data_IF_160579496866
#
_entry.id   IF_160579496866
#
_cell.length_a   1.000
_cell.length_b   1.000
_cell.length_c   1.000
_cell.angle_alpha   90.00
_cell.angle_beta   90.00
_cell.angle_gamma   90.00
#
_symmetry.space_group_name_H-M   'P 1'
#
loop_
_entity.id
_entity.type
_entity.pdbx_description
1 polymer ?
#
# COMPACT_ATOMS: atom_id res chain seq x y z
N UNK A 1 -1.00 -21.09 -14.56
CA UNK A 1 -0.82 -19.54 -13.76
C UNK A 1 -1.71 -18.81 -13.79
N UNK A 2 -1.74 -17.98 -12.69
CA UNK A 2 -3.43 -16.99 -12.74
C UNK A 2 -2.98 -15.88 -13.46
N UNK A 3 -2.75 -15.29 -13.87
CA UNK A 3 -2.51 -13.64 -14.33
C UNK A 3 -3.30 -12.77 -13.79
N UNK A 4 -2.27 -11.75 -13.27
CA UNK A 4 -3.32 -10.82 -12.61
C UNK A 4 -3.89 -9.82 -13.64
N UNK A 5 -5.23 -9.48 -12.93
CA UNK A 5 -5.69 -8.63 -13.23
C UNK A 5 -6.65 -7.27 -12.42
N UNK A 6 -6.79 -6.15 -12.61
CA UNK A 6 -7.70 -5.21 -11.69
C UNK A 6 -9.00 -5.63 -11.65
N UNK A 7 -9.87 -6.71 -12.46
CA UNK A 7 -10.93 -7.68 -12.29
C UNK A 7 -11.32 -8.09 -10.69
N UNK A 8 -9.76 -8.88 -10.52
CA UNK A 8 -9.26 -9.32 -9.36
C UNK A 8 -9.38 -8.48 -8.18
N UNK A 9 -9.53 -7.61 -8.06
CA UNK A 9 -9.35 -5.89 -7.09
C UNK A 9 -10.60 -5.63 -6.66
N UNK A 10 -11.06 -6.56 -5.38
CA UNK A 10 -12.31 -6.21 -4.78
C UNK A 10 -12.30 -6.11 -3.13
N UNK A 11 -13.08 -4.94 -2.48
CA UNK A 11 -13.39 -4.75 -1.20
C UNK A 11 -13.92 -6.52 -0.38
N UNK A 12 -13.10 -6.58 0.36
CA UNK A 12 -13.44 -8.24 1.07
C UNK A 12 -13.76 -7.24 2.28
N UNK A 13 -15.60 -7.14 2.57
CA UNK A 13 -15.67 -6.50 3.41
C UNK A 13 -15.34 -7.28 5.21
N UNK A 14 -14.65 -8.63 5.20
CA UNK A 14 -14.36 -9.16 6.55
C UNK A 14 -13.55 -9.08 6.60
N UNK A 15 -12.58 -8.28 5.68
CA UNK A 15 -11.06 -8.32 5.51
C UNK A 15 -10.56 -6.90 6.02
N UNK A 16 -9.20 -6.72 6.34
CA UNK A 16 -8.21 -5.43 6.61
C UNK A 16 -7.27 -6.08 5.49
N UNK A 17 -7.16 -5.10 4.80
CA UNK A 17 -5.93 -4.79 3.71
C UNK A 17 -4.94 -4.14 4.76
N UNK A 18 -3.81 -5.30 4.39
CA UNK A 18 -2.53 -4.63 5.15
C UNK A 18 -1.93 -3.98 4.09
N UNK A 19 -1.03 -2.69 5.13
CA UNK A 19 -0.16 -1.67 4.33
C UNK A 19 1.11 -1.56 4.55
N UNK A 20 2.02 -1.65 4.29
CA UNK A 20 3.42 -1.47 3.97
C UNK A 20 4.10 -0.41 3.58
N UNK A 21 5.01 0.62 3.79
CA UNK A 21 5.93 1.59 3.28
C UNK A 21 7.34 1.23 3.16
N UNK A 22 8.06 1.95 2.24
CA UNK A 22 9.34 1.93 2.01
C UNK A 22 10.13 3.08 2.41
N UNK A 23 10.44 3.81 3.19
CA UNK A 23 10.88 5.62 3.04
C UNK A 23 11.96 5.09 2.87
N UNK A 24 12.99 6.37 2.37
CA UNK A 24 14.04 7.05 2.23
C UNK A 24 15.30 6.52 3.65
N UNK A 25 14.90 6.20 4.40
CA UNK A 25 15.33 6.33 5.90
C UNK A 25 14.75 4.80 6.77
N UNK A 26 13.70 4.73 6.18
CA UNK A 26 12.79 3.11 6.95
C UNK A 26 12.70 2.12 5.64
N UNK A 27 13.44 0.95 5.96
CA UNK A 27 13.62 -0.13 4.56
C UNK A 27 12.15 -0.57 4.69
N UNK A 28 11.48 -0.93 6.29
CA UNK A 28 10.20 -1.91 5.50
C UNK A 28 8.94 -1.26 6.80
N UNK A 29 8.05 -0.17 7.00
CA UNK A 29 7.12 -0.23 7.67
C UNK A 29 5.79 -0.76 7.96
N UNK A 30 5.63 -1.42 8.47
CA UNK A 30 4.02 -1.87 8.39
C UNK A 30 3.23 -1.30 8.69
N UNK A 31 2.63 -0.97 8.67
CA UNK A 31 0.93 0.06 9.39
C UNK A 31 -0.41 -0.64 9.49
N UNK A 32 -0.55 -0.55 10.32
CA UNK A 32 -1.35 -1.47 10.93
C UNK A 32 -3.04 -1.35 10.30
N UNK A 33 -3.59 -2.27 9.28
CA UNK A 33 -4.63 -1.88 8.80
C UNK A 33 -5.68 -1.52 9.75
N UNK A 34 -5.56 -1.04 11.11
CA UNK A 34 -6.37 0.12 11.68
C UNK A 34 -6.77 1.57 11.24
N UNK A 35 -5.58 1.73 10.73
CA UNK A 35 -5.42 3.46 10.29
C UNK A 35 -6.05 3.32 8.66
N UNK A 36 -6.83 2.72 7.72
CA UNK A 36 -7.76 2.65 7.01
C UNK A 36 -8.90 2.49 7.15
N UNK A 37 -9.41 1.96 8.97
CA UNK A 37 -10.75 2.25 9.45
C UNK A 37 -10.46 1.31 10.67
N UNK A 38 -10.77 1.96 11.33
CA UNK A 38 -11.19 1.26 12.92
C UNK A 38 -12.90 2.28 13.02
N UNK A 39 -13.90 1.51 12.98
CA UNK A 39 -15.11 1.89 13.28
C UNK A 39 -15.10 2.26 14.61
N UNK A 40 -15.00 3.80 14.95
CA UNK A 40 -15.29 4.34 16.47
C UNK A 40 -15.78 3.67 17.82
N UNK A 41 -16.66 1.89 17.39
CA UNK A 41 -17.04 1.69 18.22
C UNK A 41 -16.44 0.42 18.32
N UNK A 42 -15.69 0.47 19.39
CA UNK A 42 -14.94 -0.98 19.87
C UNK A 42 -14.89 -2.44 19.59
N UNK A 43 -15.38 -2.86 18.10
CA UNK A 43 -15.86 -3.96 17.73
C UNK A 43 -14.19 -3.89 16.73
N UNK A 44 -13.60 -5.25 16.65
CA UNK A 44 -12.82 -6.13 16.22
C UNK A 44 -13.20 -5.90 14.21
N UNK A 45 -13.56 -4.77 13.75
CA UNK A 45 -14.62 -4.97 12.42
C UNK A 45 -13.41 -3.64 11.48
N UNK A 46 -13.03 -3.82 10.86
CA UNK A 46 -11.80 -3.54 9.74
C UNK A 46 -13.12 -3.03 8.75
N UNK A 47 -13.06 -1.28 8.99
CA UNK A 47 -14.10 -0.95 8.01
C UNK A 47 -14.43 -1.38 6.71
N UNK A 48 -15.70 -1.87 6.20
CA UNK A 48 -16.40 -2.82 5.08
C UNK A 48 -15.62 -2.26 3.73
N UNK A 49 -14.92 -1.71 3.67
CA UNK A 49 -14.25 -0.60 2.17
C UNK A 49 -13.30 -0.64 2.96
N UNK A 50 -12.37 -1.06 3.56
CA UNK A 50 -10.60 -0.64 3.95
C UNK A 50 -9.76 -0.91 2.68
N UNK A 51 -10.11 -1.66 1.45
CA UNK A 51 -9.45 -1.18 0.45
C UNK A 51 -9.04 0.29 -0.26
N UNK A 52 -10.98 0.60 -0.42
CA UNK A 52 -11.17 1.82 -1.22
C UNK A 52 -10.41 3.16 -0.47
N UNK A 53 -11.20 2.97 0.98
CA UNK A 53 -10.64 3.83 2.12
C UNK A 53 -8.79 3.99 1.65
N UNK A 54 -8.15 3.16 1.71
CA UNK A 54 -6.67 3.07 1.12
C UNK A 54 -6.58 4.51 0.11
N UNK A 55 -7.23 4.65 -0.86
CA UNK A 55 -6.99 5.31 -1.92
C UNK A 55 -8.09 6.45 -1.67
N UNK A 56 -8.93 6.78 -1.53
CA UNK A 56 -9.91 7.65 -1.67
C UNK A 56 -9.82 8.72 0.27
N UNK A 57 -9.26 8.28 1.08
CA UNK A 57 -9.71 8.91 2.46
C UNK A 57 -8.92 10.62 2.53
N UNK A 58 -9.33 11.47 2.60
CA UNK A 58 -9.09 12.30 3.25
C UNK A 58 -7.80 12.68 3.97
N UNK A 59 -7.70 11.77 4.95
CA UNK A 59 -7.18 11.70 6.31
C UNK A 59 -6.19 10.40 6.00
N UNK A 60 -6.19 9.28 5.68
CA UNK A 60 -5.34 8.23 5.61
C UNK A 60 -5.72 7.16 4.58
N UNK A 61 -4.90 7.82 2.99
CA UNK A 61 -4.92 7.22 1.96
C UNK A 61 -3.32 7.30 1.80
N UNK A 62 -2.97 6.65 1.26
CA UNK A 62 -2.07 6.60 0.17
C UNK A 62 -1.28 7.61 -0.39
N UNK A 63 -2.29 8.72 -0.88
CA UNK A 63 -1.90 9.99 -1.68
C UNK A 63 -1.82 10.99 -0.66
N UNK A 64 -2.86 10.69 0.59
CA UNK A 64 -1.95 12.11 1.84
C UNK A 64 -0.75 11.60 2.15
N UNK A 65 0.08 10.04 2.11
CA UNK A 65 0.90 8.92 2.60
C UNK A 65 2.28 9.64 1.61
N UNK A 66 1.81 9.79 0.54
CA UNK A 66 3.23 10.77 -0.64
C UNK A 66 2.77 11.89 -1.01
N UNK A 67 1.73 13.28 -0.71
CA UNK A 67 1.78 14.55 -0.33
C UNK A 67 2.78 14.54 1.03
N UNK A 68 3.10 16.18 0.29
CA UNK A 68 4.14 16.59 1.28
C UNK A 68 3.30 17.11 2.67
N UNK A 69 2.00 17.87 2.05
CA UNK A 69 0.86 18.24 3.02
C UNK A 69 0.60 17.27 4.18
N UNK A 70 0.02 16.11 3.06
CA UNK A 70 -0.88 15.34 3.65
C UNK A 70 -0.15 13.75 4.73
N UNK A 71 1.27 14.06 4.46
CA UNK A 71 2.11 13.23 5.13
C UNK A 71 2.53 12.78 6.87
N UNK A 72 1.57 12.73 7.22
CA UNK A 72 1.59 12.60 8.87
C UNK A 72 2.74 11.92 9.74
N UNK A 73 3.35 10.72 8.51
CA UNK A 73 4.28 10.43 9.49
C UNK A 73 5.68 11.07 9.04
N UNK A 74 5.91 11.97 7.62
CA UNK A 74 7.01 12.79 7.33
C UNK A 74 6.74 14.08 8.33
N UNK A 75 6.04 14.28 9.23
CA UNK A 75 5.68 15.60 10.09
C UNK A 75 5.91 14.91 11.47
N UNK A 76 5.36 14.10 11.65
CA UNK A 76 5.40 13.49 12.92
C UNK A 76 7.24 12.82 13.48
N UNK A 77 7.59 11.98 12.23
CA UNK A 77 8.75 11.25 12.31
C UNK A 77 9.51 11.58 11.33
N UNK A 78 10.10 12.91 10.97
CA UNK A 78 10.51 13.43 9.92
C UNK A 78 12.86 12.21 9.56
N UNK A 79 12.36 11.89 10.47
CA UNK A 79 14.17 10.38 10.43
C UNK A 79 13.04 9.24 9.71
N UNK A 80 12.44 9.30 9.28
CA UNK A 80 12.25 8.18 8.58
C UNK A 80 12.27 8.73 7.13
N UNK A 81 12.16 9.99 6.76
CA UNK A 81 12.00 10.68 5.17
C UNK A 81 11.05 10.17 4.65
N UNK A 82 11.16 10.53 2.97
CA UNK A 82 10.34 10.71 2.34
C UNK A 82 9.74 9.13 1.60
N UNK A 83 8.39 8.20 1.81
CA UNK A 83 7.73 7.23 1.69
C UNK A 83 8.17 7.23 -0.02
N UNK A 84 8.81 6.65 -0.39
CA UNK A 84 9.17 6.01 -2.05
C UNK A 84 8.40 5.10 -3.19
N UNK A 85 8.34 3.59 -1.91
CA UNK A 85 6.69 3.33 -2.48
C UNK A 85 5.97 2.87 -1.25
N UNK A 86 5.14 2.06 -1.25
CA UNK A 86 3.92 1.89 -0.57
C UNK A 86 3.14 0.53 -1.16
N UNK A 87 2.15 -0.49 -0.47
CA UNK A 87 2.24 -1.77 -1.01
C UNK A 87 0.71 -1.94 0.00
N UNK A 88 -0.16 -1.96 -0.99
CA UNK A 88 -1.51 -2.19 -0.12
C UNK A 88 -2.15 -4.09 -0.67
N UNK A 89 -2.63 -4.57 0.18
CA UNK A 89 -3.00 -5.86 -0.58
C UNK A 89 -3.89 -7.02 0.83
N UNK A 90 -5.08 -7.82 0.51
CA UNK A 90 -5.24 -8.44 1.33
C UNK A 90 -4.33 -9.91 1.69
N UNK A 91 -4.55 -10.05 3.19
CA UNK A 91 -3.43 -11.57 3.41
C UNK A 91 -3.70 -12.91 2.55
N UNK A 92 -4.87 -12.99 1.99
CA UNK A 92 -4.71 -14.34 2.06
C UNK A 92 -5.30 -13.65 -0.15
N UNK A 93 -4.76 -13.20 -0.21
CA UNK A 93 -5.47 -12.77 -2.04
C UNK A 93 -3.34 -12.85 -2.45
N UNK A 94 -3.78 -13.42 -3.90
CA UNK A 94 -2.50 -13.83 -4.75
C UNK A 94 -1.79 -12.18 -5.28
N UNK A 95 -2.65 -11.42 -5.33
CA UNK A 95 -2.13 -9.68 -5.56
C UNK A 95 -1.88 -8.79 -4.18
N UNK A 96 -0.86 -8.03 -4.51
CA UNK A 96 -1.00 -6.68 -4.09
C UNK A 96 -1.06 -5.40 -4.90
N UNK A 97 -1.17 -4.16 -4.62
CA UNK A 97 -1.22 -2.70 -4.88
C UNK A 97 -0.04 -2.29 -4.66
N UNK A 98 1.42 -2.23 -5.60
CA UNK A 98 1.98 -0.96 -5.27
C UNK A 98 2.45 -0.29 -5.83
N UNK A 99 2.58 0.52 -5.06
CA UNK A 99 2.10 2.23 -5.36
C UNK A 99 3.30 3.33 -5.13
N UNK A 100 3.61 4.27 -6.24
CA UNK A 100 4.37 5.68 -6.00
C UNK A 100 3.68 6.45 -5.62
N UNK A 101 4.11 8.13 -5.51
CA UNK A 101 2.99 8.78 -5.64
C UNK A 101 2.27 9.31 -7.04
N UNK A 102 2.46 8.84 -8.22
CA UNK A 102 2.09 8.81 -9.50
C UNK A 102 1.20 7.33 -9.89
N UNK A 103 1.84 6.94 -9.94
CA UNK A 103 1.15 5.44 -10.23
C UNK A 103 1.15 4.22 -9.26
N UNK A 104 0.23 3.17 -9.94
CA UNK A 104 0.31 2.41 -8.95
C UNK A 104 0.20 0.94 -10.21
N UNK A 105 0.79 -0.46 -9.63
CA UNK A 105 0.89 -1.77 -10.29
C UNK A 105 0.41 -2.75 -9.87
N UNK A 106 -0.57 -3.52 -10.13
CA UNK A 106 -0.77 -5.01 -9.43
C UNK A 106 1.01 -6.15 -9.74
N UNK A 107 1.20 -6.73 -8.70
CA UNK A 107 2.09 -7.32 -8.46
C UNK A 107 1.92 -8.70 -7.97
N UNK A 108 2.39 -9.90 -7.67
CA UNK A 108 2.07 -10.88 -6.64
C UNK A 108 2.04 -10.87 -5.85
N UNK A 109 1.75 -10.92 -4.73
CA UNK A 109 1.54 -10.83 -3.41
C UNK A 109 2.68 -11.28 -2.80
N UNK A 110 2.94 -12.77 -3.15
CA UNK A 110 4.81 -13.63 -2.89
C UNK A 110 5.81 -12.89 -2.52
N UNK A 111 5.87 -11.46 -4.02
CA UNK A 111 6.88 -10.80 -3.71
C UNK A 111 7.15 -9.91 -2.50
N UNK A 112 5.76 -9.90 -1.63
CA UNK A 112 6.48 -8.35 -0.55
C UNK A 112 5.80 -9.60 0.57
N UNK A 113 4.57 -10.30 0.64
CA UNK A 113 4.22 -11.36 1.89
C UNK A 113 5.25 -11.59 3.20
N UNK A 114 6.35 -11.89 2.79
CA UNK A 114 7.13 -12.22 3.88
C UNK A 114 8.11 -10.68 4.25
N UNK A 115 8.25 -9.39 4.04
CA UNK A 115 8.75 -8.81 4.62
C UNK A 115 8.35 -8.75 5.96
N UNK A 116 9.02 -8.47 7.03
CA UNK A 116 8.85 -7.93 8.25
C UNK A 116 9.19 -6.37 8.50
N UNK A 117 8.13 -6.02 9.54
CA UNK A 117 9.10 -4.37 9.91
C UNK A 117 10.06 -4.65 9.98
N UNK A 118 11.24 -3.38 9.43
CA UNK A 118 12.68 -3.41 9.35
C UNK A 118 13.23 -1.78 9.03
N UNK A 119 13.34 -1.42 10.46
CA UNK A 119 14.13 -0.13 10.12
C UNK A 119 15.06 0.07 9.05
N UNK A 120 16.37 -0.81 9.24
CA UNK A 120 17.77 -0.44 8.82
C UNK A 120 17.89 -1.18 7.46
N UNK A 121 18.19 -0.70 6.29
CA UNK A 121 18.64 -1.31 5.49
C UNK A 121 17.76 -0.86 4.50
N UNK A 122 17.28 0.54 4.28
CA UNK A 122 16.61 1.04 3.36
C UNK A 122 17.01 1.34 2.20
N UNK A 123 17.96 1.54 1.99
CA UNK A 123 18.69 1.42 0.84
C UNK A 123 18.42 -0.15 -0.30
N UNK A 124 18.87 -1.02 0.03
CA UNK A 124 18.66 -2.17 -0.33
C UNK A 124 17.33 -2.61 -0.44
N UNK A 125 16.74 -1.96 0.44
CA UNK A 125 15.05 -2.53 -0.04
C UNK A 125 14.50 -1.99 -0.89
N UNK A 126 15.02 -0.18 -1.19
CA UNK A 126 14.56 0.18 -2.29
C UNK A 126 14.71 0.18 -3.33
N UNK A 127 16.02 -0.40 -3.63
CA UNK A 127 16.72 -1.43 -4.62
C UNK A 127 15.45 -2.40 -4.55
N UNK A 128 15.48 -3.48 -4.16
CA UNK A 128 14.63 -4.30 -4.38
C UNK A 128 13.21 -4.28 -4.89
N UNK A 129 12.60 -3.48 -4.35
CA UNK A 129 11.18 -2.72 -4.22
C UNK A 129 11.24 -1.86 -5.99
N UNK A 130 12.05 -1.41 -6.26
CA UNK A 130 12.66 -0.78 -7.13
C UNK A 130 12.61 -1.56 -8.47
N UNK A 131 13.72 -2.61 -8.23
CA UNK A 131 13.49 -4.48 -9.37
C UNK A 131 11.86 -4.63 -9.17
N UNK A 132 11.06 -5.16 -8.28
CA UNK A 132 9.53 -5.34 -8.39
C UNK A 132 8.93 -4.42 -9.71
N UNK A 133 9.34 -2.95 -9.00
CA UNK A 133 7.86 -2.12 -10.00
C UNK A 133 9.00 -2.14 -11.91
N UNK A 134 10.39 -2.26 -11.81
CA UNK A 134 10.63 -2.07 -13.15
C UNK A 134 10.45 -3.12 -14.12
N UNK A 135 10.03 -4.70 -13.33
CA UNK A 135 10.19 -5.63 -14.12
C UNK A 135 8.11 -6.38 -14.05
N UNK A 136 7.43 -5.58 -13.32
CA UNK A 136 6.21 -5.39 -13.45
C UNK A 136 5.40 -4.95 -14.64
N UNK A 137 4.27 -5.42 -15.50
CA UNK A 137 3.98 -5.50 -16.71
C UNK A 137 3.50 -4.07 -17.29
N UNK A 138 3.47 -3.55 -17.82
CA UNK A 138 3.01 -2.41 -18.14
C UNK A 138 1.38 -2.03 -17.97
N UNK A 139 1.06 -3.12 -18.97
CA UNK A 139 -0.46 -2.91 -18.77
C UNK A 139 -0.95 -3.43 -17.45
N UNK A 140 -0.31 -3.38 -16.50
CA UNK A 140 -1.03 -3.63 -15.08
C UNK A 140 -0.89 -2.00 -14.11
N UNK A 141 -0.23 -1.43 -15.13
CA UNK A 141 -0.08 0.05 -13.86
C UNK A 141 -1.23 0.35 -14.66
N UNK A 142 -1.31 1.63 -13.69
CA UNK A 142 -2.35 2.24 -13.86
C UNK A 142 -2.14 3.84 -12.72
N UNK A 143 -2.54 5.11 -13.64
CA UNK A 143 -1.98 6.32 -12.74
C UNK A 143 -3.01 6.30 -11.04
N UNK A 144 -2.08 6.79 -10.31
CA UNK A 144 -2.74 6.57 -8.99
C UNK A 144 -4.17 7.30 -8.66
N UNK A 145 -4.15 8.35 -9.36
CA UNK A 145 -5.70 8.83 -9.34
C UNK A 145 -6.63 8.06 -10.03
N UNK A 146 -6.42 6.76 -10.68
CA UNK A 146 -7.30 6.11 -11.27
C UNK A 146 -7.60 4.45 -10.64
N UNK A 147 -6.97 4.05 -9.65
CA UNK A 147 -6.66 3.15 -8.85
C UNK A 147 -8.14 2.83 -7.92
N UNK A 148 -9.01 3.85 -7.19
CA UNK A 148 -9.82 3.87 -6.97
C UNK A 148 -11.55 3.59 -7.95
N UNK A 149 -11.48 3.35 -8.69
CA UNK A 149 -11.90 3.06 -10.30
C UNK A 149 -12.08 1.67 -10.86
N UNK A 150 -11.00 0.95 -10.12
CA UNK A 150 -10.93 -0.51 -10.63
C UNK A 150 -10.95 -1.14 -9.53
N UNK A 151 -11.40 -0.21 -7.83
CA UNK A 151 -11.77 -1.13 -7.21
C UNK A 151 -13.09 -1.46 -7.24
N UNK A 152 -13.39 -2.80 -7.31
CA UNK A 152 -15.14 -3.18 -6.94
C UNK A 152 -15.59 -3.61 -6.02
#
# INVERSE_FOLDING_TARGET
>A
MIDLSWDQVRNKPSQCVEFAAVHDNFAWRKHHASKFGLLKNQQTRCADDSLSRAFTSKEDSLICLFSEVGNRTLRDHPEYGHPRYAVVWYKDEDWAILCTQNEAVLIKSSKIANYSCQREGADERLIIVRGIWNSSEHSLRVPMSQVSEHIT
#
